data_IF_863350682314
#
_entry.id   IF_863350682314
#
_cell.length_a   1.000
_cell.length_b   1.000
_cell.length_c   1.000
_cell.angle_alpha   90.00
_cell.angle_beta   90.00
_cell.angle_gamma   90.00
#
_symmetry.space_group_name_H-M   'P 1'
#
loop_
_entity.id
_entity.type
_entity.pdbx_description
1 polymer ?
#
# COMPACT_ATOMS: atom_id res chain seq x y z
N UNK A 1 47.33 9.76 -11.26
CA UNK A 1 46.44 8.84 -11.28
C UNK A 1 45.49 8.98 -12.35
N UNK A 2 45.40 7.93 -13.19
CA UNK A 2 44.67 7.88 -14.17
C UNK A 2 42.93 7.69 -14.28
N UNK A 3 42.23 7.95 -15.23
CA UNK A 3 40.68 7.78 -14.72
C UNK A 3 40.15 6.90 -14.24
N UNK A 4 41.04 5.90 -14.67
CA UNK A 4 40.77 4.20 -13.85
C UNK A 4 40.89 3.94 -12.58
N UNK A 5 41.71 4.62 -12.43
CA UNK A 5 42.50 4.64 -10.69
C UNK A 5 41.17 5.35 -10.00
N UNK A 6 40.69 6.78 -10.33
CA UNK A 6 39.66 7.48 -9.81
C UNK A 6 38.38 6.94 -9.65
N UNK A 7 37.84 6.30 -10.54
CA UNK A 7 37.07 5.11 -11.10
C UNK A 7 37.05 4.15 -9.34
N UNK A 8 37.83 3.44 -9.48
CA UNK A 8 38.22 2.23 -8.89
C UNK A 8 38.20 2.97 -7.25
N UNK A 9 38.94 4.20 -6.98
CA UNK A 9 38.63 4.47 -5.62
C UNK A 9 37.54 5.11 -5.40
N UNK A 10 36.76 5.94 -5.91
CA UNK A 10 35.27 5.99 -5.77
C UNK A 10 34.17 4.72 -5.68
N UNK A 11 34.69 3.92 -6.35
CA UNK A 11 33.99 2.12 -6.38
C UNK A 11 34.58 1.75 -5.06
N UNK A 12 35.45 1.29 -4.72
CA UNK A 12 35.88 0.91 -3.37
C UNK A 12 35.85 2.07 -2.12
N UNK A 13 35.65 3.35 -1.88
CA UNK A 13 34.79 4.46 -1.11
C UNK A 13 33.21 4.08 -0.74
N UNK A 14 32.91 3.88 -2.57
CA UNK A 14 31.02 3.33 -2.75
C UNK A 14 30.79 2.42 -1.60
N UNK A 15 31.88 1.45 -1.69
CA UNK A 15 31.44 -0.07 -1.89
C UNK A 15 31.63 -0.41 -0.03
N UNK A 16 32.93 0.32 0.45
CA UNK A 16 32.86 0.45 2.05
C UNK A 16 31.94 1.42 3.01
N UNK A 17 31.16 2.04 2.65
CA UNK A 17 29.87 3.10 2.82
C UNK A 17 28.90 2.28 2.58
N UNK A 18 28.19 1.49 1.96
CA UNK A 18 27.49 0.64 1.43
C UNK A 18 28.08 -0.70 2.22
N UNK A 19 28.92 -1.21 2.83
CA UNK A 19 29.02 -2.22 3.59
C UNK A 19 28.73 -2.00 4.87
N UNK A 20 29.12 -0.90 5.35
CA UNK A 20 29.02 0.10 6.74
C UNK A 20 27.68 0.47 6.92
N UNK A 21 26.73 0.78 5.68
CA UNK A 21 25.32 0.73 6.13
C UNK A 21 24.71 -0.21 5.49
N UNK A 22 24.33 -1.12 5.22
CA UNK A 22 24.07 -2.86 4.98
C UNK A 22 23.94 -3.23 6.59
N UNK A 23 24.85 -3.47 7.11
CA UNK A 23 25.26 -3.79 8.47
C UNK A 23 24.08 -3.11 9.53
N UNK A 24 23.90 -1.92 9.20
CA UNK A 24 22.99 -1.28 10.01
C UNK A 24 21.23 -1.28 9.41
N UNK A 25 21.24 -1.48 8.18
CA UNK A 25 19.62 -1.71 7.69
C UNK A 25 19.14 -2.51 7.79
N UNK A 26 17.75 -2.87 8.49
CA UNK A 26 17.33 -4.17 8.43
C UNK A 26 16.37 -4.36 7.19
N UNK A 27 16.87 -5.57 6.50
CA UNK A 27 16.96 -6.52 5.09
C UNK A 27 15.34 -6.59 5.00
N UNK A 28 15.02 -7.52 6.17
CA UNK A 28 13.48 -7.81 6.70
C UNK A 28 12.47 -6.44 6.77
N UNK A 29 12.96 -5.88 7.14
CA UNK A 29 12.25 -4.29 6.93
C UNK A 29 12.07 -3.77 5.28
N UNK A 30 13.23 -3.87 4.87
CA UNK A 30 12.95 -3.32 3.32
C UNK A 30 12.18 -3.98 2.43
N UNK A 31 12.13 -5.55 2.65
CA UNK A 31 11.51 -7.00 1.78
C UNK A 31 9.95 -6.25 2.84
N UNK A 32 9.79 -6.80 3.34
CA UNK A 32 8.26 -6.65 3.90
C UNK A 32 7.39 -5.42 3.48
N UNK A 33 8.24 -4.10 3.49
CA UNK A 33 7.42 -2.67 3.38
C UNK A 33 7.61 -2.12 2.01
N UNK A 34 8.61 -3.02 1.60
CA UNK A 34 8.29 -2.47 -0.14
C UNK A 34 7.81 -3.60 -0.79
N UNK A 35 7.06 -4.35 -0.62
CA UNK A 35 6.29 -5.50 -0.58
C UNK A 35 4.81 -5.25 -0.63
N UNK A 36 4.65 -4.34 0.62
CA UNK A 36 3.56 -3.45 1.13
C UNK A 36 3.22 -2.02 0.23
N UNK A 37 4.26 -1.53 0.40
CA UNK A 37 4.08 -0.43 -0.27
C UNK A 37 3.89 -0.74 -2.34
N UNK A 38 4.33 -1.62 -2.45
CA UNK A 38 4.11 -2.40 -3.83
C UNK A 38 2.31 -2.70 -4.04
N UNK A 39 1.70 -3.03 -3.10
CA UNK A 39 -0.35 -3.28 -3.16
C UNK A 39 -0.75 -1.68 -3.50
N UNK A 40 0.14 -0.73 -2.92
CA UNK A 40 -0.65 0.58 -3.60
C UNK A 40 -0.22 0.95 -4.82
N UNK A 41 0.53 0.17 -5.15
CA UNK A 41 1.18 0.49 -6.55
C UNK A 41 -0.14 -0.92 -7.85
N UNK A 42 -0.18 -1.69 -7.36
CA UNK A 42 -0.81 -2.40 -8.19
C UNK A 42 -2.36 -2.20 -7.81
N UNK A 43 -3.17 -1.27 -7.12
CA UNK A 43 -4.20 -0.98 -6.44
C UNK A 43 -4.61 0.37 -7.85
N UNK A 44 -3.34 1.16 -7.84
CA UNK A 44 -3.56 2.10 -8.96
C UNK A 44 -3.72 1.81 -10.18
N UNK A 45 -2.36 1.45 -10.47
CA UNK A 45 -2.51 0.91 -12.25
C UNK A 45 -3.31 0.18 -12.32
N UNK A 46 -4.28 -1.34 -11.64
CA UNK A 46 -4.63 -2.50 -12.00
C UNK A 46 -3.70 -3.62 -12.44
N UNK A 47 -2.21 -3.47 -12.21
CA UNK A 47 -1.46 -4.31 -12.78
C UNK A 47 -0.84 -4.90 -11.79
N UNK A 48 -0.39 -6.38 -11.72
CA UNK A 48 0.30 -6.94 -10.73
C UNK A 48 1.39 -7.51 -11.62
N UNK A 49 2.26 -6.92 -12.08
CA UNK A 49 3.13 -7.36 -12.49
C UNK A 49 3.97 -8.88 -12.22
N UNK A 50 4.32 -9.13 -10.81
CA UNK A 50 4.81 -9.92 -10.28
C UNK A 50 4.21 -11.42 -9.87
N UNK A 51 3.20 -11.17 -10.29
CA UNK A 51 2.23 -12.86 -9.73
C UNK A 51 1.33 -12.56 -11.63
N UNK A 52 1.80 -11.57 -12.37
CA UNK A 52 0.57 -11.97 -13.78
C UNK A 52 -0.60 -11.68 -13.25
N UNK A 53 -1.15 -10.85 -12.55
CA UNK A 53 -2.55 -10.74 -12.62
C UNK A 53 -3.22 -9.05 -13.09
N UNK A 54 -4.13 -9.09 -13.67
CA UNK A 54 -5.17 -7.79 -13.83
C UNK A 54 -6.20 -7.65 -13.43
N UNK A 55 -6.09 -6.58 -12.25
CA UNK A 55 -7.00 -6.12 -11.43
C UNK A 55 -8.67 -5.81 -12.71
N UNK A 56 -9.53 -6.28 -12.32
CA UNK A 56 -11.00 -5.57 -13.05
C UNK A 56 -11.57 -4.46 -12.48
N UNK A 57 -10.74 -3.95 -11.68
CA UNK A 57 -10.94 -2.50 -11.67
C UNK A 57 -9.61 -2.02 -10.93
N UNK A 58 -9.16 -0.75 -11.11
CA UNK A 58 -7.83 0.36 -10.26
C UNK A 58 -8.43 1.83 -10.31
N UNK A 59 -7.52 2.42 -9.61
CA UNK A 59 -7.96 3.60 -9.22
C UNK A 59 -7.78 4.40 -10.34
N UNK A 60 -7.06 4.20 -11.31
CA UNK A 60 -6.84 4.66 -12.18
C UNK A 60 -7.61 4.22 -13.08
N UNK A 61 -8.69 3.43 -13.16
CA UNK A 61 -9.79 3.27 -14.33
C UNK A 61 -11.10 3.76 -13.72
N UNK A 62 -11.38 3.80 -12.26
CA UNK A 62 -12.30 4.85 -11.55
C UNK A 62 -12.48 5.81 -11.42
N UNK A 63 -10.78 6.80 -11.58
CA UNK A 63 -10.98 8.10 -11.74
C UNK A 63 -11.52 8.20 -13.26
N UNK A 64 -11.35 7.45 -13.81
CA UNK A 64 -11.97 7.97 -15.31
C UNK A 64 -13.26 7.60 -15.78
N UNK A 65 -14.05 7.38 -14.76
CA UNK A 65 -15.61 6.87 -14.66
C UNK A 65 -15.88 8.52 -15.10
N UNK A 66 -17.67 8.20 -15.98
CA UNK A 66 -17.70 9.23 -16.39
C UNK A 66 -18.53 9.99 -15.31
N UNK A 67 -18.40 11.67 -14.98
CA UNK A 67 -19.32 12.48 -14.12
C UNK A 67 -20.73 12.67 -14.97
N UNK A 68 -22.03 12.74 -14.37
CA UNK A 68 -22.62 13.71 -15.16
C UNK A 68 -22.93 14.98 -14.60
N UNK A 69 -22.79 16.04 -14.84
CA UNK A 69 -22.22 17.36 -14.37
C UNK A 69 -23.86 17.28 -13.26
N UNK A 70 -25.15 17.24 -13.58
CA UNK A 70 -26.03 17.10 -12.89
C UNK A 70 -26.32 16.74 -11.59
N UNK A 71 -25.44 15.51 -11.36
CA UNK A 71 -25.63 14.12 -10.49
C UNK A 71 -23.96 13.98 -10.02
N UNK A 72 -23.11 15.41 -10.32
CA UNK A 72 -21.52 14.89 -9.75
C UNK A 72 -21.01 14.41 -8.58
N UNK A 73 -21.82 15.10 -7.91
CA UNK A 73 -21.75 14.33 -6.07
C UNK A 73 -22.03 13.20 -6.13
N UNK A 74 -23.31 13.03 -6.47
CA UNK A 74 -23.86 11.30 -6.34
C UNK A 74 -22.76 10.55 -6.89
N UNK A 75 -22.58 10.76 -8.20
CA UNK A 75 -21.81 9.87 -9.18
C UNK A 75 -20.07 9.15 -8.73
N UNK A 76 -19.57 10.92 -7.88
CA UNK A 76 -18.24 10.51 -7.55
C UNK A 76 -18.51 10.07 -5.80
N UNK A 77 -19.62 10.16 -5.47
CA UNK A 77 -19.62 9.22 -3.90
C UNK A 77 -19.82 7.86 -4.34
N UNK A 78 -20.86 7.30 -5.74
CA UNK A 78 -20.88 6.10 -6.02
C UNK A 78 -19.62 5.63 -6.24
N UNK A 79 -18.31 6.18 -7.19
CA UNK A 79 -17.37 5.58 -7.50
C UNK A 79 -16.30 5.77 -6.43
N UNK A 80 -16.22 6.55 -5.63
CA UNK A 80 -15.80 6.30 -4.14
C UNK A 80 -15.94 5.15 -3.47
N UNK A 81 -17.10 4.91 -3.80
CA UNK A 81 -17.34 3.83 -3.17
C UNK A 81 -16.29 2.60 -3.87
N UNK A 82 -16.19 2.39 -5.27
CA UNK A 82 -15.43 1.30 -5.97
C UNK A 82 -13.87 1.71 -5.40
N UNK A 83 -13.61 2.70 -4.94
CA UNK A 83 -12.05 3.04 -4.73
C UNK A 83 -12.01 2.69 -3.19
N UNK A 84 -12.85 2.97 -2.52
CA UNK A 84 -12.80 2.58 -0.86
C UNK A 84 -12.02 0.72 -0.96
N UNK A 85 -13.29 0.00 -2.09
CA UNK A 85 -13.07 -1.45 -1.50
C UNK A 85 -11.39 -2.11 -2.31
N UNK A 86 -10.49 -1.18 -3.56
CA UNK A 86 -9.21 -0.94 -3.81
C UNK A 86 -8.30 -0.69 -2.52
N UNK A 87 -8.78 0.47 -2.11
CA UNK A 87 -7.83 1.25 -0.98
C UNK A 87 -7.79 -0.02 -0.05
N UNK A 88 -8.80 -0.55 0.85
CA UNK A 88 -9.08 -1.24 1.81
C UNK A 88 -8.43 -2.92 1.34
N UNK A 89 -8.45 -3.33 0.20
CA UNK A 89 -7.74 -4.48 -0.40
C UNK A 89 -5.95 -3.88 0.12
N UNK A 90 -5.68 -2.77 -0.68
CA UNK A 90 -4.47 -2.56 -0.66
C UNK A 90 -3.88 -2.13 0.65
N UNK A 91 -4.73 -1.81 1.37
CA UNK A 91 -4.40 -1.17 3.00
C UNK A 91 -4.37 -2.66 3.82
N UNK A 92 -4.96 -3.23 3.55
CA UNK A 92 -4.62 -4.85 4.65
C UNK A 92 -4.19 -5.61 4.15
N UNK A 93 -3.56 -5.86 2.46
CA UNK A 93 -2.49 -6.90 2.12
C UNK A 93 -1.28 -5.89 2.86
N UNK A 94 -0.74 -4.64 2.97
CA UNK A 94 -0.02 -4.07 3.09
C UNK A 94 0.27 -4.47 4.37
N UNK A 95 -0.50 -4.39 5.36
CA UNK A 95 -0.71 -4.77 6.67
C UNK A 95 -0.45 -6.34 6.92
N UNK A 96 -0.75 -6.67 6.19
CA UNK A 96 -0.69 -8.33 6.11
C UNK A 96 0.85 -8.82 5.86
N UNK A 97 1.46 -8.63 5.03
CA UNK A 97 2.87 -8.46 4.76
C UNK A 97 3.60 -7.79 5.82
N UNK A 98 3.53 -6.51 6.12
CA UNK A 98 4.20 -5.82 7.30
C UNK A 98 4.20 -6.94 8.08
N UNK A 99 3.22 -7.36 8.91
CA UNK A 99 2.90 -8.50 10.38
C UNK A 99 3.32 -9.84 9.94
N UNK A 100 3.85 -10.17 8.53
CA UNK A 100 4.30 -11.69 8.42
C UNK A 100 3.42 -12.50 8.18
N UNK A 101 1.89 -12.06 7.79
CA UNK A 101 0.93 -12.81 7.73
C UNK A 101 1.03 -13.93 6.65
N UNK A 102 0.48 -14.91 6.29
CA UNK A 102 0.29 -15.64 4.96
C UNK A 102 -1.42 -15.02 4.07
N UNK A 103 -2.18 -14.52 4.98
CA UNK A 103 -3.56 -14.11 3.99
C UNK A 103 -3.24 -13.32 3.50
N UNK A 104 -3.88 -13.16 2.38
CA UNK A 104 -4.75 -11.38 1.86
C UNK A 104 -6.10 -11.67 1.92
N UNK A 105 -6.51 -10.10 1.60
CA UNK A 105 -7.77 -9.91 1.23
C UNK A 105 -7.89 -9.71 -0.52
N UNK A 106 -8.72 -10.08 -1.17
CA UNK A 106 -9.48 -9.88 -2.39
C UNK A 106 -10.20 -9.90 -2.80
N UNK A 107 -10.50 -8.75 -3.46
CA UNK A 107 -11.96 -8.40 -4.04
C UNK A 107 -12.71 -9.60 -4.87
N UNK A 108 -13.74 -10.20 -4.79
CA UNK A 108 -14.58 -11.21 -5.32
C UNK A 108 -14.75 -10.97 -7.26
N UNK A 109 -14.76 -9.34 -7.81
CA UNK A 109 -14.46 -9.22 -8.99
C UNK A 109 -13.20 -9.63 -9.01
N UNK A 110 -11.79 -9.86 -8.67
CA UNK A 110 -10.67 -9.98 -9.31
C UNK A 110 -10.64 -11.98 -9.01
N UNK A 111 -11.57 -12.52 -8.43
CA UNK A 111 -11.31 -13.67 -8.58
C UNK A 111 -12.48 -13.87 -9.95
N UNK A 112 -12.97 -13.21 -10.10
CA UNK A 112 -14.15 -13.42 -11.56
C UNK A 112 -15.44 -14.18 -10.80
N UNK A 113 -15.72 -14.00 -9.47
CA UNK A 113 -16.99 -13.72 -9.08
C UNK A 113 -17.50 -12.11 -9.19
N UNK A 114 -17.98 -11.87 -10.55
CA UNK A 114 -18.06 -10.13 -10.56
C UNK A 114 -19.69 -10.06 -10.76
N UNK A 115 -20.14 -8.96 -10.00
CA UNK A 115 -21.03 -8.42 -8.80
C UNK A 115 -21.82 -9.65 -7.87
N UNK A 116 -20.53 -10.38 -6.99
CA UNK A 116 -20.98 -10.70 -5.81
C UNK A 116 -22.20 -10.47 -5.47
N UNK A 117 -23.61 -11.23 -4.98
CA UNK A 117 -24.72 -10.50 -4.42
C UNK A 117 -24.50 -10.30 -3.05
N UNK A 118 -23.16 -10.99 -2.48
CA UNK A 118 -23.24 -10.50 -0.76
C UNK A 118 -21.67 -10.17 -0.51
N UNK A 119 -20.92 -10.58 -1.00
CA UNK A 119 -19.46 -10.02 -1.23
C UNK A 119 -18.85 -9.50 -1.82
N UNK A 120 -18.03 -8.11 -1.13
CA UNK A 120 -17.12 -7.28 -1.98
C UNK A 120 -15.40 -8.23 -1.92
N UNK A 121 -15.68 -8.59 -0.68
CA UNK A 121 -13.81 -9.21 0.03
C UNK A 121 -13.95 -10.48 -0.25
N UNK A 122 -13.16 -11.38 0.31
CA UNK A 122 -12.94 -12.37 0.88
C UNK A 122 -11.14 -12.84 1.33
N UNK A 123 -10.76 -13.31 2.10
CA UNK A 123 -9.41 -13.32 2.41
C UNK A 123 -9.19 -14.80 1.51
N UNK A 124 -7.66 -15.11 1.24
CA UNK A 124 -7.04 -16.38 0.25
C UNK A 124 -5.90 -16.76 1.59
N UNK A 125 -5.76 -17.56 1.68
CA UNK A 125 -4.47 -18.47 2.16
C UNK A 125 -3.41 -17.88 1.04
N UNK A 126 -2.03 -18.52 1.47
CA UNK A 126 -0.93 -18.56 0.52
C UNK A 126 -0.93 -19.61 -0.57
N UNK A 127 -2.03 -20.06 -0.71
CA UNK A 127 -1.96 -21.23 -1.96
C UNK A 127 -2.99 -20.51 -2.72
N UNK A 128 -3.93 -19.79 -2.13
CA UNK A 128 -4.68 -18.55 -3.15
C UNK A 128 -5.85 -19.73 -3.38
N UNK A 129 -6.40 -20.21 -1.78
CA UNK A 129 -7.77 -20.73 -1.43
C UNK A 129 -8.22 -19.63 -1.21
N UNK A 130 -9.58 -19.95 -1.14
CA UNK A 130 -10.28 -19.25 -0.20
C UNK A 130 -10.85 -19.49 0.97
N UNK A 131 -10.69 -18.60 2.52
CA UNK A 131 -10.54 -18.86 3.56
C UNK A 131 -12.57 -19.12 3.71
N UNK A 132 -13.13 -20.00 3.94
CA UNK A 132 -14.46 -20.46 4.16
C UNK A 132 -14.85 -19.42 5.37
N UNK A 133 -15.77 -18.57 5.15
CA UNK A 133 -16.19 -18.07 6.13
C UNK A 133 -15.72 -16.04 6.08
N UNK A 134 -14.92 -16.56 5.36
CA UNK A 134 -14.34 -14.67 5.27
C UNK A 134 -15.11 -13.56 4.81
N UNK A 135 -15.85 -14.01 4.14
CA UNK A 135 -16.24 -13.03 3.40
C UNK A 135 -16.99 -11.72 3.79
N UNK A 136 -17.09 -10.74 3.54
CA UNK A 136 -17.21 -9.40 4.06
C UNK A 136 -17.86 -8.34 2.59
N UNK A 137 -18.45 -7.16 3.23
CA UNK A 137 -19.18 -6.58 1.98
C UNK A 137 -19.11 -5.00 2.77
N UNK A 138 -18.54 -3.89 2.04
CA UNK A 138 -17.87 -3.14 1.88
C UNK A 138 -18.99 -2.07 1.95
N UNK A 139 -19.43 -0.80 3.26
CA UNK A 139 -20.68 -0.27 3.28
C UNK A 139 -20.29 1.40 3.35
N UNK A 140 -19.86 1.82 2.32
CA UNK A 140 -19.22 3.22 2.29
C UNK A 140 -20.96 4.15 2.09
N UNK A 141 -21.63 4.10 3.04
CA UNK A 141 -23.36 4.58 2.81
C UNK A 141 -23.57 5.71 3.77
N UNK A 142 -24.78 6.16 3.39
CA UNK A 142 -24.65 6.94 4.12
C UNK A 142 -23.97 8.94 3.96
N UNK A 143 -24.67 9.67 4.53
CA UNK A 143 -24.18 11.35 4.43
C UNK A 143 -22.85 11.72 6.01
N UNK A 144 -23.38 10.94 7.35
CA UNK A 144 -23.43 10.93 8.34
C UNK A 144 -23.35 9.73 8.95
N UNK A 145 -22.57 9.19 10.13
CA UNK A 145 -23.23 8.24 10.78
C UNK A 145 -24.50 7.23 11.05
N UNK A 146 -25.23 8.56 11.69
CA UNK A 146 -26.76 7.99 11.82
C UNK A 146 -27.91 7.80 10.19
N UNK A 147 -27.42 8.45 9.49
CA UNK A 147 -27.71 8.27 8.09
C UNK A 147 -27.22 7.02 7.55
N UNK A 148 -26.24 6.82 7.53
CA UNK A 148 -25.06 5.28 7.45
C UNK A 148 -25.78 4.00 8.26
N UNK A 149 -26.08 4.57 9.84
CA UNK A 149 -27.23 3.29 10.38
C UNK A 149 -28.50 3.13 9.80
N UNK A 150 -29.19 4.36 9.97
CA UNK A 150 -30.65 4.04 9.15
C UNK A 150 -30.43 3.45 7.82
N UNK A 151 -29.65 3.35 7.06
CA UNK A 151 -29.68 2.56 6.12
C UNK A 151 -29.04 1.33 6.26
N UNK A 152 -28.12 1.23 7.03
CA UNK A 152 -27.64 -0.37 7.35
C UNK A 152 -29.25 -1.41 7.95
N UNK A 153 -30.23 -0.59 8.52
CA UNK A 153 -30.94 -0.90 8.77
C UNK A 153 -32.23 -1.49 8.27
N UNK A 154 -32.10 -0.30 6.78
CA UNK A 154 -33.43 -0.80 5.97
C UNK A 154 -33.16 -2.02 4.77
N UNK A 155 -34.68 -2.45 4.61
CA UNK A 155 -35.02 -3.27 3.73
C UNK A 155 -33.68 -3.50 2.79
N UNK A 156 -33.33 -2.27 2.15
CA UNK A 156 -32.56 -2.37 0.81
C UNK A 156 -30.67 -3.52 1.80
N UNK A 157 -30.69 -3.36 2.55
CA UNK A 157 -29.51 -3.90 3.27
C UNK A 157 -29.71 -4.99 3.71
N UNK A 158 -31.29 -5.68 4.02
CA UNK A 158 -31.70 -7.21 4.85
C UNK A 158 -31.05 -8.15 4.72
N UNK A 159 -31.00 -8.30 3.31
CA UNK A 159 -30.17 -9.79 3.25
C UNK A 159 -28.79 -9.70 3.18
N UNK A 160 -28.40 -8.84 3.79
CA UNK A 160 -27.00 -8.99 4.93
C UNK A 160 -27.03 -9.40 5.90
N UNK A 161 -27.94 -8.90 6.44
CA UNK A 161 -28.48 -9.23 7.96
C UNK A 161 -29.34 -10.52 7.95
N UNK A 162 -30.19 -10.80 7.50
CA UNK A 162 -30.52 -12.30 7.15
C UNK A 162 -29.72 -13.64 7.37
N UNK A 163 -28.50 -13.39 6.11
CA UNK A 163 -27.52 -14.23 5.65
C UNK A 163 -26.04 -13.94 6.74
N UNK A 164 -26.18 -13.05 7.57
CA UNK A 164 -25.03 -12.83 8.75
C UNK A 164 -24.06 -12.57 7.92
N UNK A 165 -23.74 -11.66 7.00
CA UNK A 165 -22.57 -11.33 6.26
C UNK A 165 -21.78 -9.88 7.50
N UNK A 166 -20.35 -10.28 7.57
CA UNK A 166 -19.85 -8.85 8.20
C UNK A 166 -19.77 -8.00 6.89
N UNK A 167 -19.68 -6.61 7.80
CA UNK A 167 -19.83 -5.52 6.36
C UNK A 167 -18.99 -4.13 7.18
N UNK A 168 -17.79 -3.97 6.47
CA UNK A 168 -16.69 -2.97 7.14
C UNK A 168 -17.22 -1.79 6.43
N UNK A 169 -17.40 -0.80 7.45
CA UNK A 169 -17.92 0.50 7.41
C UNK A 169 -16.72 1.19 7.27
N UNK A 170 -16.95 2.65 6.92
CA UNK A 170 -15.79 3.59 7.02
C UNK A 170 -15.35 3.94 8.29
N UNK A 171 -14.31 3.82 8.60
CA UNK A 171 -13.61 4.26 9.97
C UNK A 171 -13.84 5.47 10.39
N UNK A 172 -14.17 6.72 9.64
CA UNK A 172 -15.02 7.81 9.97
C UNK A 172 -16.08 7.64 10.90
N UNK A 173 -17.00 6.78 10.45
CA UNK A 173 -18.30 6.81 11.16
C UNK A 173 -18.12 5.76 11.81
N UNK A 174 -17.40 4.64 12.02
CA UNK A 174 -17.50 2.97 12.82
C UNK A 174 -17.92 3.43 14.19
N UNK A 175 -16.73 4.25 14.85
CA UNK A 175 -17.24 5.02 16.11
C UNK A 175 -18.16 5.39 16.84
N UNK A 176 -18.85 6.15 15.81
CA UNK A 176 -20.12 6.80 16.37
C UNK A 176 -21.17 6.52 16.22
N UNK A 177 -21.47 5.40 14.83
CA UNK A 177 -22.31 4.52 14.47
C UNK A 177 -22.95 3.24 15.96
N UNK A 178 -21.40 3.12 16.89
CA UNK A 178 -21.48 1.94 17.66
C UNK A 178 -22.25 2.90 18.91
N UNK A 179 -21.80 3.95 18.84
CA UNK A 179 -22.43 5.01 20.32
C UNK A 179 -23.58 4.79 19.75
N UNK A 180 -24.35 5.12 18.59
CA UNK A 180 -25.97 5.62 18.21
C UNK A 180 -26.34 4.25 18.50
N UNK A 181 -26.28 3.13 17.81
CA UNK A 181 -26.47 1.71 18.38
C UNK A 181 -26.61 1.53 20.00
N UNK A 182 -25.61 1.75 20.68
CA UNK A 182 -26.41 1.47 21.88
C UNK A 182 -27.11 2.80 22.82
N UNK A 183 -27.07 4.01 21.78
CA UNK A 183 -28.44 4.82 22.83
C UNK A 183 -29.22 4.46 21.98
N UNK A 184 -29.75 3.95 21.15
CA UNK A 184 -31.21 3.87 20.41
C UNK A 184 -31.35 2.36 21.01
N UNK A 185 -30.60 1.31 21.39
CA UNK A 185 -30.66 -0.04 21.83
C UNK A 185 -31.37 0.56 23.60
N UNK A 186 -30.22 1.21 24.09
CA UNK A 186 -31.21 1.40 26.26
C UNK A 186 -32.21 2.32 25.58
N UNK A 187 -32.53 3.13 24.38
CA UNK A 187 -34.19 3.68 24.20
C UNK A 187 -35.30 2.64 23.96
N UNK A 188 -34.99 1.88 23.35
CA UNK A 188 -35.84 0.76 22.64
C UNK A 188 -36.14 -0.31 23.91
N UNK A 189 -34.86 -0.54 25.15
CA UNK A 189 -35.10 -1.18 26.04
C UNK A 189 -35.72 -0.53 26.91
N UNK A 190 -35.82 0.96 27.40
CA UNK A 190 -36.74 1.27 28.37
C UNK A 190 -38.77 1.23 27.45
N UNK A 191 -38.62 1.93 26.52
CA UNK A 191 -39.92 1.80 25.76
C UNK A 191 -40.65 0.18 25.65
N UNK A 192 -39.94 -0.92 25.66
CA UNK A 192 -39.70 -2.07 25.52
C UNK A 192 -40.80 -2.32 27.18
N UNK A 193 -40.28 -1.99 27.75
CA UNK A 193 -40.45 -2.03 29.46
C UNK A 193 -42.24 -1.46 29.65
N UNK A 194 -41.87 -0.39 29.50
CA UNK A 194 -43.13 0.79 29.41
C UNK A 194 -44.21 -0.04 28.68
N UNK A 195 -43.95 -0.27 27.50
CA UNK A 195 -44.57 -1.45 26.58
C UNK A 195 -45.30 -2.83 27.30
N UNK A 196 -44.69 -3.68 28.16
CA UNK A 196 -44.47 -4.69 28.95
C UNK A 196 -45.49 -4.01 30.32
N UNK A 197 -45.08 -2.77 30.96
CA UNK A 197 -46.08 -2.74 31.97
C UNK A 197 -47.04 -2.28 31.93
N UNK A 198 -47.83 -1.88 30.91
CA UNK A 198 -48.78 -1.25 30.07
C UNK A 198 -49.88 -3.00 29.59
N UNK A 199 -49.19 -4.00 29.58
CA UNK A 199 -49.90 -5.20 29.29
C UNK A 199 -49.67 -4.92 27.22
N UNK A 200 -49.00 -4.42 26.75
CA UNK A 200 -48.98 -4.05 25.42
C UNK A 200 -47.95 -5.26 24.91
N UNK A 201 -48.09 -6.81 24.75
CA UNK A 201 -47.35 -7.77 24.26
C UNK A 201 -46.92 -7.02 22.55
N UNK A 202 -47.77 -6.85 21.99
CA UNK A 202 -47.56 -6.21 20.66
C UNK A 202 -46.11 -5.58 20.30
N UNK A 203 -46.56 -4.63 20.83
CA UNK A 203 -45.17 -3.38 20.82
C UNK A 203 -44.12 -3.50 21.76
N UNK A 204 -44.07 -4.71 22.75
CA UNK A 204 -42.98 -5.01 23.29
C UNK A 204 -42.03 -5.74 22.30
N UNK A 205 -42.64 -6.81 21.72
CA UNK A 205 -42.31 -7.74 20.75
C UNK A 205 -41.46 -6.93 19.54
N UNK A 206 -42.62 -5.78 18.94
CA UNK A 206 -42.16 -5.07 17.95
C UNK A 206 -40.52 -4.32 18.26
N UNK A 207 -40.29 -3.88 19.88
CA UNK A 207 -39.23 -3.66 20.19
C UNK A 207 -38.10 -4.28 20.48
N UNK A 208 -38.60 -5.26 21.08
CA UNK A 208 -37.41 -6.53 21.04
C UNK A 208 -36.63 -6.60 19.42
N UNK A 209 -37.84 -7.07 18.53
CA UNK A 209 -37.19 -7.53 17.23
C UNK A 209 -36.07 -6.13 16.39
N UNK A 210 -36.50 -5.31 17.22
CA UNK A 210 -35.77 -3.82 16.82
C UNK A 210 -34.28 -3.79 17.36
N UNK A 211 -34.04 -4.39 18.89
CA UNK A 211 -33.22 -4.35 19.37
C UNK A 211 -31.75 -5.26 18.49
N UNK A 212 -32.74 -6.57 18.53
CA UNK A 212 -31.97 -7.71 18.15
C UNK A 212 -31.86 -7.50 16.68
N UNK A 213 -32.46 -6.59 15.39
CA UNK A 213 -31.77 -5.88 14.89
C UNK A 213 -30.74 -5.17 14.48
N UNK A 214 -30.49 -4.45 15.68
CA UNK A 214 -29.31 -3.26 16.24
C UNK A 214 -28.70 -3.84 16.52
N UNK A 215 -28.65 -5.41 17.06
CA UNK A 215 -27.51 -5.73 17.92
C UNK A 215 -26.59 -6.83 16.77
N UNK A 216 -27.77 -7.48 15.88
CA UNK A 216 -27.27 -8.05 14.62
C UNK A 216 -26.00 -6.93 13.92
N UNK A 217 -26.14 -5.56 13.76
CA UNK A 217 -25.81 -4.83 12.99
C UNK A 217 -24.71 -4.42 13.87
N UNK A 218 -24.44 -4.35 14.97
CA UNK A 218 -22.94 -3.82 15.63
C UNK A 218 -22.34 -5.42 15.88
N UNK A 219 -22.96 -6.32 15.62
CA UNK A 219 -21.75 -7.66 15.73
C UNK A 219 -21.27 -8.04 14.89
N UNK A 220 -21.87 -7.52 13.51
CA UNK A 220 -21.12 -7.93 11.99
C UNK A 220 -20.57 -6.77 11.49
N UNK A 221 -20.68 -5.60 12.14
CA UNK A 221 -20.35 -4.44 12.01
C UNK A 221 -18.81 -4.29 11.87
N UNK A 222 -17.52 -4.48 10.98
CA UNK A 222 -16.01 -4.08 11.28
C UNK A 222 -15.30 -2.57 10.63
N UNK A 223 -14.42 -2.08 11.35
CA UNK A 223 -14.16 -1.01 11.08
C UNK A 223 -13.06 -1.06 10.04
N UNK A 224 -13.69 -0.67 8.47
CA UNK A 224 -12.75 -0.05 7.50
C UNK A 224 -11.20 0.26 8.13
N UNK A 225 -10.11 -0.21 7.23
CA UNK A 225 -8.76 1.09 7.36
C UNK A 225 -9.03 2.08 6.39
N UNK A 226 -10.45 2.43 5.46
CA UNK A 226 -10.69 3.72 4.76
C UNK A 226 -11.85 4.09 5.64
N UNK A 227 -11.66 5.48 5.34
CA UNK A 227 -12.24 6.75 5.81
C UNK A 227 -13.38 6.80 4.65
N UNK A 228 -14.39 8.02 4.77
CA UNK A 228 -15.19 8.03 3.23
C UNK A 228 -14.13 9.66 2.44
N UNK A 229 -13.45 9.99 3.60
CA UNK A 229 -12.26 11.18 2.63
C UNK A 229 -11.39 10.30 1.95
N UNK A 230 -10.92 9.56 2.77
CA UNK A 230 -9.81 8.24 1.88
C UNK A 230 -10.29 8.09 0.48
N UNK A 231 -11.86 7.59 0.41
CA UNK A 231 -12.44 6.68 -0.84
C UNK A 231 -12.27 7.70 -1.76
N UNK A 232 -13.12 9.16 -1.77
CA UNK A 232 -12.88 10.08 -2.07
C UNK A 232 -11.68 10.79 -2.59
N UNK A 233 -10.61 10.90 -1.94
CA UNK A 233 -9.44 11.27 -2.78
C UNK A 233 -8.82 10.38 -3.60
N UNK A 234 -8.77 8.92 -3.35
CA UNK A 234 -8.49 8.37 -4.10
C UNK A 234 -9.19 7.96 -5.87
N UNK A 235 -10.62 8.20 -5.63
CA UNK A 235 -11.65 8.40 -6.41
C UNK A 235 -11.20 9.89 -7.30
N UNK A 236 -10.64 10.88 -6.89
CA UNK A 236 -10.60 12.17 -7.31
C UNK A 236 -8.97 12.76 -7.63
N UNK A 237 -8.75 12.22 -6.76
CA UNK A 237 -6.52 12.35 -7.31
C UNK A 237 -6.10 11.10 -7.08
N UNK A 238 -6.18 9.91 -7.66
CA UNK A 238 -5.80 8.29 -7.50
C UNK A 238 -4.02 8.62 -7.11
N UNK A 239 -3.65 9.50 -8.63
CA UNK A 239 -1.87 9.67 -8.23
C UNK A 239 -1.20 10.07 -7.15
N UNK A 240 -2.06 11.62 -6.56
CA UNK A 240 -1.60 11.77 -4.88
C UNK A 240 -1.96 10.33 -3.97
N UNK A 241 -3.02 10.23 -3.89
CA UNK A 241 -4.06 9.00 -3.01
C UNK A 241 -2.07 8.22 -3.14
N UNK A 242 -2.21 7.57 -3.86
CA UNK A 242 -1.16 6.42 -4.23
C UNK A 242 -0.28 6.77 -3.63
N UNK A 243 0.93 7.85 -3.92
CA UNK A 243 1.71 8.39 -3.55
C UNK A 243 1.89 8.81 -2.22
N UNK A 244 1.09 9.35 -1.42
CA UNK A 244 0.57 9.48 0.12
C UNK A 244 0.63 7.77 0.89
N UNK A 245 0.42 6.83 0.25
CA UNK A 245 0.20 5.44 0.96
C UNK A 245 1.55 4.99 0.68
N UNK A 246 2.14 5.18 -0.25
CA UNK A 246 3.87 4.87 -0.54
C UNK A 246 4.78 5.39 0.52
N UNK A 247 4.25 6.89 0.61
CA UNK A 247 5.19 7.58 1.68
C UNK A 247 4.87 7.42 2.91
N UNK A 248 3.63 6.87 3.24
CA UNK A 248 3.50 6.20 4.88
C UNK A 248 3.79 5.35 5.19
N UNK A 249 4.31 4.01 4.37
CA UNK A 249 4.47 2.44 4.39
C UNK A 249 6.07 3.19 4.31
N UNK A 250 6.36 3.78 3.42
CA UNK A 250 8.03 4.09 3.10
C UNK A 250 8.46 5.00 4.87
N UNK A 251 7.72 5.68 5.10
CA UNK A 251 7.94 6.44 6.60
C UNK A 251 8.20 5.45 7.67
N UNK A 252 7.27 4.63 7.31
CA UNK A 252 7.21 3.34 9.17
C UNK A 252 8.27 2.64 8.36
N UNK A 253 9.12 2.04 7.49
CA UNK A 253 10.10 1.46 6.69
C UNK A 253 11.36 2.59 7.91
N UNK A 254 11.26 3.55 7.33
CA UNK A 254 12.22 4.98 7.59
C UNK A 254 12.47 4.70 9.42
N UNK A 255 11.40 4.90 10.19
CA UNK A 255 11.24 4.85 11.41
C UNK A 255 11.86 3.24 11.82
N UNK A 256 11.83 2.20 11.25
CA UNK A 256 12.27 0.85 11.72
C UNK A 256 13.86 1.40 11.57
N UNK A 257 14.68 1.48 10.17
CA UNK A 257 15.26 1.59 9.61
C UNK A 257 16.03 2.95 11.05
N UNK A 258 16.06 3.82 11.13
CA UNK A 258 15.91 4.59 12.22
C UNK A 258 16.65 4.18 13.92
N UNK A 259 15.62 3.25 14.34
CA UNK A 259 16.33 2.52 15.64
C UNK A 259 17.22 1.14 15.52
N UNK A 260 17.81 1.14 14.16
CA UNK A 260 19.13 0.29 14.12
C UNK A 260 19.90 1.42 13.57
N UNK A 261 20.29 2.25 13.60
CA UNK A 261 21.50 3.29 13.64
C UNK A 261 20.98 4.95 13.75
N UNK A 262 22.04 5.41 14.27
CA UNK A 262 21.58 6.78 15.04
C UNK A 262 21.34 7.89 13.92
N UNK A 263 21.02 8.88 14.85
CA UNK A 263 20.33 10.87 14.42
C UNK A 263 19.57 10.98 13.48
N UNK A 264 18.70 11.36 13.65
CA UNK A 264 17.08 11.61 13.78
C UNK A 264 17.16 13.07 12.64
N UNK A 265 17.70 13.59 12.24
CA UNK A 265 17.53 15.44 11.41
C UNK A 265 17.22 15.66 9.99
N UNK A 266 18.24 14.26 9.24
CA UNK A 266 18.30 15.27 7.84
C UNK A 266 16.85 14.20 6.95
N UNK A 267 16.81 13.22 7.27
CA UNK A 267 15.88 11.92 6.33
C UNK A 267 14.04 13.14 6.26
N UNK A 268 13.82 13.52 7.50
CA UNK A 268 12.47 14.01 7.18
C UNK A 268 12.14 15.15 6.48
N UNK A 269 13.01 15.61 5.89
CA UNK A 269 13.34 16.88 5.22
C UNK A 269 12.99 16.81 3.76
N UNK A 270 14.06 15.50 3.57
CA UNK A 270 13.97 14.96 1.80
C UNK A 270 12.89 13.93 1.81
N UNK A 271 12.14 13.67 2.77
CA UNK A 271 10.88 12.63 2.45
C UNK A 271 9.45 14.09 2.33
N UNK A 272 9.46 15.39 2.81
CA UNK A 272 8.53 16.15 2.46
C UNK A 272 8.61 17.18 1.52
N UNK A 273 10.26 17.06 0.94
CA UNK A 273 9.99 17.69 -0.18
C UNK A 273 9.92 16.41 -1.72
N UNK A 274 9.81 15.43 -1.63
CA UNK A 274 9.95 14.42 -2.58
C UNK A 274 7.71 14.77 -2.39
N UNK A 275 7.66 14.89 -1.15
CA UNK A 275 5.81 14.64 -1.04
C UNK A 275 5.23 16.33 -1.31
N UNK A 276 6.06 16.96 -1.01
CA UNK A 276 5.38 18.49 -1.74
C UNK A 276 5.54 18.41 -3.26
N UNK A 277 6.41 17.98 -3.99
CA UNK A 277 6.57 17.41 -5.47
C UNK A 277 5.36 17.23 -6.45
N UNK A 278 5.18 15.78 -5.78
CA UNK A 278 3.81 14.81 -5.65
C UNK A 278 2.80 15.48 -5.53
N UNK A 279 2.93 16.33 -4.69
CA UNK A 279 1.39 17.55 -4.14
C UNK A 279 1.64 18.62 -5.51
N UNK A 280 2.24 19.40 -5.84
CA UNK A 280 2.62 20.13 -6.71
C UNK A 280 2.83 21.15 -5.92
N UNK A 281 3.35 21.35 -4.85
CA UNK A 281 3.57 22.22 -3.77
C UNK A 281 5.54 22.87 -4.15
N UNK A 282 5.99 22.41 -4.68
CA UNK A 282 6.75 22.33 -4.91
C UNK A 282 7.71 21.87 -6.44
N UNK A 283 8.81 22.58 -6.61
CA UNK A 283 8.97 21.76 -8.92
C UNK A 283 10.04 20.93 -7.99
N UNK A 284 10.57 19.79 -9.26
CA UNK A 284 11.35 18.67 -8.97
C UNK A 284 12.57 19.76 -8.97
N UNK A 285 12.72 20.57 -9.29
CA UNK A 285 13.97 21.34 -8.65
C UNK A 285 14.44 21.65 -7.67
N UNK A 286 13.34 22.47 -6.99
CA UNK A 286 13.20 22.89 -5.78
C UNK A 286 13.02 22.06 -4.50
N UNK A 287 12.59 21.29 -4.55
CA UNK A 287 12.81 19.83 -3.82
C UNK A 287 14.20 19.06 -3.48
N UNK A 288 14.82 19.20 -5.20
CA UNK A 288 16.04 18.73 -5.36
C UNK A 288 16.98 19.70 -4.18
N UNK A 289 16.87 20.99 -4.92
CA UNK A 289 17.58 22.14 -3.91
C UNK A 289 17.81 21.85 -2.20
N UNK A 290 16.64 21.84 -1.70
CA UNK A 290 16.53 21.22 -0.15
C UNK A 290 16.74 20.28 0.01
N UNK A 291 17.24 19.00 -0.97
CA UNK A 291 17.32 18.27 -0.20
C UNK A 291 19.06 17.74 -0.61
N UNK A 292 19.79 18.61 -1.22
CA UNK A 292 20.72 18.77 -1.30
C UNK A 292 21.75 19.65 -0.03
N UNK A 293 20.76 20.97 0.60
CA UNK A 293 20.67 21.97 1.70
C UNK A 293 21.42 20.69 2.84
N UNK A 294 19.90 19.62 2.75
CA UNK A 294 19.71 18.66 4.36
C UNK A 294 20.87 17.91 4.18
N UNK A 295 21.52 17.31 3.57
CA UNK A 295 22.28 15.81 3.00
C UNK A 295 23.73 16.43 2.92
N UNK A 296 24.45 17.63 4.09
CA UNK A 296 25.65 16.90 3.76
C UNK A 296 25.94 15.46 4.55
N UNK A 297 26.42 14.43 3.24
CA UNK A 297 26.29 13.31 3.29
C UNK A 297 26.50 11.75 4.38
N UNK A 298 26.82 12.44 5.90
CA UNK A 298 27.67 11.67 6.09
C UNK A 298 27.07 11.28 7.39
N UNK A 299 25.99 11.76 8.04
CA UNK A 299 25.31 11.75 9.40
C UNK A 299 23.83 11.29 9.84
N UNK A 300 22.67 10.84 9.02
CA UNK A 300 21.82 10.17 8.85
C UNK A 300 21.27 8.97 8.06
N UNK A 301 22.27 8.02 8.09
CA UNK A 301 22.01 7.07 7.03
C UNK A 301 20.44 6.20 6.97
N UNK A 302 19.84 5.44 8.66
CA UNK A 302 19.37 4.55 8.39
C UNK A 302 17.75 4.87 8.28
N UNK A 303 17.43 5.76 8.43
CA UNK A 303 16.12 6.44 7.84
C UNK A 303 15.89 6.43 6.58
N UNK A 304 16.44 7.59 5.97
CA UNK A 304 16.78 7.93 4.75
C UNK A 304 16.92 6.60 3.77
N UNK A 305 17.89 5.94 3.85
CA UNK A 305 18.23 4.73 3.28
C UNK A 305 16.96 3.55 3.15
N UNK A 306 16.50 3.48 4.63
CA UNK A 306 15.31 2.45 4.84
C UNK A 306 14.19 2.81 4.31
N UNK A 307 13.93 4.15 3.92
CA UNK A 307 12.72 4.92 3.74
C UNK A 307 12.73 4.64 1.65
N UNK A 308 14.02 5.43 1.26
CA UNK A 308 14.40 5.59 -0.31
C UNK A 308 13.82 3.72 -0.73
N UNK A 309 14.80 2.70 -0.24
CA UNK A 309 14.75 1.66 -0.67
C UNK A 309 13.70 0.59 -0.54
N UNK A 310 12.96 1.38 0.30
CA UNK A 310 11.39 0.41 0.68
C UNK A 310 10.28 0.86 -0.64
N UNK A 311 10.67 2.74 -1.22
CA UNK A 311 10.08 3.06 -2.85
C UNK A 311 10.29 2.66 -3.61
N UNK A 312 12.03 2.23 -3.58
CA UNK A 312 12.36 1.69 -4.99
C UNK A 312 12.04 0.41 -4.79
N UNK A 313 12.04 -0.31 -4.24
CA UNK A 313 11.72 -2.23 -4.13
C UNK A 313 10.17 -2.26 -4.36
N UNK A 314 9.04 -1.01 -4.09
CA UNK A 314 7.69 -1.45 -4.72
C UNK A 314 7.82 -1.16 -5.90
N UNK A 315 8.86 -0.36 -6.59
CA UNK A 315 8.77 0.05 -7.85
C UNK A 315 8.84 -1.05 -9.32
N UNK A 316 10.47 -1.37 -8.18
CA UNK A 316 11.31 -2.55 -8.75
C UNK A 316 10.14 -3.75 -8.79
N UNK A 317 9.05 -4.35 -7.96
CA UNK A 317 8.78 -5.34 -7.23
C UNK A 317 7.29 -5.51 -8.41
N UNK A 318 6.79 -4.24 -8.66
CA UNK A 318 5.77 -4.18 -9.69
C UNK A 318 6.41 -3.72 -10.75
N UNK A 319 7.56 -4.10 -11.57
CA UNK A 319 8.06 -3.44 -12.43
C UNK A 319 7.41 -4.51 -14.06
N UNK A 320 7.29 -3.82 -15.08
CA UNK A 320 7.22 -5.00 -16.25
C UNK A 320 8.86 -6.05 -16.65
N UNK A 321 9.37 -5.05 -16.44
CA UNK A 321 10.39 -5.60 -16.81
C UNK A 321 11.03 -6.22 -15.96
N UNK A 322 11.08 -7.86 -16.34
CA UNK A 322 11.71 -9.62 -15.80
C UNK A 322 12.87 -9.20 -14.65
N UNK A 323 14.30 -8.02 -15.36
CA UNK A 323 15.15 -8.07 -14.67
C UNK A 323 14.84 -7.26 -13.32
N UNK A 324 14.69 -6.42 -13.27
CA UNK A 324 14.12 -5.46 -12.44
C UNK A 324 13.09 -5.98 -11.85
N UNK A 325 12.14 -6.56 -12.30
CA UNK A 325 11.48 -6.87 -10.98
C UNK A 325 12.07 -8.67 -9.92
N UNK A 326 13.24 -9.24 -10.43
CA UNK A 326 13.77 -10.13 -10.60
C UNK A 326 14.93 -9.79 -9.36
N UNK A 327 15.15 -8.27 -9.61
CA UNK A 327 16.02 -8.09 -8.81
C UNK A 327 15.71 -7.35 -7.30
N UNK A 328 14.49 -7.32 -7.42
CA UNK A 328 13.59 -7.01 -6.17
C UNK A 328 12.99 -8.23 -5.12
N UNK A 329 13.57 -9.34 -5.63
CA UNK A 329 13.02 -10.41 -5.18
C UNK A 329 14.28 -10.98 -4.57
N UNK A 330 15.14 -10.14 -4.88
CA UNK A 330 16.52 -10.65 -4.26
C UNK A 330 16.34 -10.41 -2.63
N UNK A 331 17.04 -12.08 -1.91
CA UNK A 331 17.60 -11.59 -0.68
C UNK A 331 19.33 -10.76 -0.22
N UNK A 332 19.21 -10.30 -1.12
CA UNK A 332 20.43 -9.31 -0.70
C UNK A 332 20.19 -7.88 -1.28
N UNK A 333 19.71 -7.64 0.09
CA UNK A 333 19.99 -6.07 0.54
C UNK A 333 21.23 -5.27 -0.07
N UNK A 334 22.63 -5.27 -0.21
CA UNK A 334 23.23 -4.95 -0.69
C UNK A 334 22.89 -4.71 -1.75
N UNK A 335 22.24 -5.72 -3.10
CA UNK A 335 21.96 -5.31 -4.43
C UNK A 335 21.17 -4.02 -4.34
N UNK A 336 20.38 -4.38 -3.56
CA UNK A 336 18.86 -3.28 -3.40
C UNK A 336 19.79 -1.78 -3.23
N UNK A 337 19.94 -2.03 -1.58
CA UNK A 337 20.34 -0.68 -1.14
C UNK A 337 21.69 -0.22 -2.14
N UNK A 338 22.81 -0.40 -3.07
CA UNK A 338 23.49 -0.08 -3.96
C UNK A 338 22.65 0.62 -5.03
N UNK A 339 21.75 -0.09 -5.31
CA UNK A 339 20.84 0.66 -6.59
C UNK A 339 20.56 1.63 -6.64
N UNK A 340 19.48 1.57 -4.74
CA UNK A 340 18.89 3.08 -4.44
C UNK A 340 19.98 4.21 -4.03
N UNK A 341 21.35 3.34 -3.35
CA UNK A 341 22.46 4.86 -3.26
C UNK A 341 22.86 5.34 -4.26
N UNK A 342 23.45 4.38 -5.40
CA UNK A 342 23.64 4.73 -6.65
C UNK A 342 22.56 5.64 -7.23
N UNK A 343 21.44 5.02 -7.53
CA UNK A 343 20.35 6.21 -8.02
C UNK A 343 19.97 7.33 -7.37
N UNK A 344 20.49 7.53 -6.38
CA UNK A 344 19.99 8.74 -5.29
C UNK A 344 21.23 9.82 -5.41
N UNK A 345 22.35 9.34 -5.32
CA UNK A 345 23.06 9.71 -6.18
C UNK A 345 23.43 10.28 -7.40
N UNK A 346 23.47 9.87 -8.37
CA UNK A 346 23.35 9.78 -9.94
C UNK A 346 22.49 10.80 -10.26
N UNK A 347 20.99 10.80 -9.37
CA UNK A 347 20.18 12.13 -9.44
C UNK A 347 20.34 12.91 -8.83
N UNK A 348 21.06 12.99 -7.75
CA UNK A 348 21.64 14.03 -6.96
C UNK A 348 22.67 14.71 -7.83
N UNK A 349 23.86 14.10 -8.59
CA UNK A 349 24.92 14.67 -9.51
C UNK A 349 24.40 15.25 -11.02
N UNK A 350 23.37 14.95 -11.42
CA UNK A 350 22.27 15.55 -12.43
C UNK A 350 21.76 16.77 -11.74
N UNK A 351 21.70 16.84 -10.64
CA UNK A 351 20.99 18.27 -10.15
C UNK A 351 21.78 19.29 -9.68
N UNK A 352 22.97 18.69 -9.18
CA UNK A 352 23.80 19.42 -9.15
C UNK A 352 24.70 20.21 -9.91
N UNK A 353 24.33 19.77 -11.18
CA UNK A 353 25.12 20.26 -12.53
C UNK A 353 25.89 19.72 -12.91
N UNK A 354 26.78 18.50 -11.89
CA UNK A 354 27.81 17.24 -11.99
C UNK A 354 28.28 16.37 -13.44
N UNK A 355 26.77 15.65 -12.94
CA UNK A 355 26.61 15.01 -14.75
C UNK A 355 25.22 15.59 -15.31
N UNK A 356 25.28 15.17 -16.75
CA UNK A 356 24.24 15.34 -17.68
C UNK A 356 23.03 14.12 -17.27
N UNK A 357 21.72 14.86 -17.82
CA UNK A 357 20.81 13.35 -17.84
C UNK A 357 21.24 12.16 -18.71
N UNK A 358 21.52 12.75 -19.49
CA UNK A 358 22.23 10.71 -19.96
C UNK A 358 23.20 10.24 -18.88
N UNK A 359 23.89 10.80 -18.38
CA UNK A 359 25.13 9.88 -17.60
C UNK A 359 24.50 9.64 -16.16
N UNK A 360 23.29 10.67 -16.20
CA UNK A 360 22.31 9.82 -14.55
C UNK A 360 21.87 8.64 -15.33
N UNK A 361 21.04 9.00 -16.55
CA UNK A 361 20.46 7.29 -16.84
C UNK A 361 21.40 6.32 -17.01
N UNK A 362 22.42 6.25 -17.63
CA UNK A 362 23.72 5.56 -17.46
C UNK A 362 24.23 4.63 -16.67
N UNK A 363 24.18 5.43 -15.45
CA UNK A 363 24.85 5.47 -14.41
C UNK A 363 23.83 4.57 -13.50
N UNK A 364 22.87 4.87 -13.55
CA UNK A 364 21.57 3.85 -12.70
C UNK A 364 21.59 2.78 -13.80
N UNK A 365 21.63 2.72 -15.10
CA UNK A 365 21.52 1.52 -15.81
C UNK A 365 22.27 0.79 -15.38
N UNK A 366 23.66 0.92 -15.72
CA UNK A 366 25.35 0.78 -15.49
C UNK A 366 24.93 -0.29 -14.12
N UNK A 367 24.75 0.61 -13.25
CA UNK A 367 24.73 0.25 -12.04
C UNK A 367 23.50 -1.25 -11.75
N UNK A 368 22.65 -1.15 -12.18
CA UNK A 368 21.48 -2.18 -12.07
C UNK A 368 21.69 -3.34 -12.83
N UNK A 369 22.55 -3.41 -14.55
CA UNK A 369 23.32 -4.17 -14.98
C UNK A 369 24.54 -4.89 -14.04
N UNK A 370 25.45 -4.00 -13.53
CA UNK A 370 26.25 -4.81 -13.05
C UNK A 370 25.76 -5.90 -11.61
N UNK A 371 25.01 -5.32 -11.06
CA UNK A 371 23.95 -5.85 -9.85
C UNK A 371 23.89 -6.71 -10.21
N UNK A 372 23.04 -7.11 -11.32
CA UNK A 372 22.87 -8.53 -11.60
C UNK A 372 23.92 -9.19 -12.17
N UNK A 373 24.81 -8.85 -13.13
CA UNK A 373 25.95 -9.33 -13.08
C UNK A 373 26.48 -10.00 -12.38
N UNK A 374 26.73 -9.12 -11.12
CA UNK A 374 27.56 -9.48 -10.01
C UNK A 374 26.85 -10.34 -9.50
N UNK A 375 25.42 -10.66 -9.39
CA UNK A 375 24.42 -11.71 -8.78
C UNK A 375 25.15 -13.22 -9.39
N UNK A 376 24.76 -12.79 -10.79
CA UNK A 376 24.58 -14.06 -11.76
C UNK A 376 26.52 -14.75 -11.41
N UNK A 377 27.30 -14.14 -11.24
CA UNK A 377 28.61 -14.11 -10.63
C UNK A 377 28.76 -15.20 -9.66
N UNK A 378 27.66 -14.94 -8.83
CA UNK A 378 28.13 -15.40 -7.42
C UNK A 378 27.32 -16.39 -7.23
N UNK A 379 25.97 -16.25 -7.79
CA UNK A 379 25.46 -17.49 -7.82
C UNK A 379 26.43 -19.07 -8.26
N UNK A 380 27.03 -18.77 -9.14
CA UNK A 380 28.02 -19.60 -9.80
C UNK A 380 29.03 -20.34 -9.03
N UNK A 381 29.42 -19.41 -8.40
CA UNK A 381 30.17 -19.53 -7.07
C UNK A 381 29.62 -20.32 -6.29
N UNK A 382 27.95 -20.12 -5.76
CA UNK A 382 27.94 -20.71 -4.73
C UNK A 382 26.86 -21.87 -5.32
N UNK A 383 27.21 -22.82 -6.43
CA UNK A 383 26.95 -24.04 -6.92
C UNK A 383 26.75 -25.32 -6.35
N UNK A 384 26.47 -25.47 -5.04
CA UNK A 384 26.29 -26.53 -4.09
C UNK A 384 25.07 -25.79 -3.11
N UNK A 385 24.37 -25.09 -3.04
CA UNK A 385 22.99 -24.86 -2.60
C UNK A 385 21.94 -23.96 -3.34
N UNK A 386 21.00 -25.04 -3.45
CA UNK A 386 20.02 -24.52 -4.64
C UNK A 386 18.92 -23.49 -4.65
N UNK A 387 19.16 -22.57 -4.65
CA UNK A 387 18.31 -20.94 -4.58
C UNK A 387 17.73 -20.95 -6.09
N UNK A 388 16.03 -21.13 -6.36
CA UNK A 388 15.18 -20.96 -7.24
C UNK A 388 15.57 -20.02 -8.07
N UNK A 389 15.85 -18.32 -7.00
CA UNK A 389 16.12 -16.87 -7.55
C UNK A 389 17.48 -16.73 -8.73
N UNK A 390 18.25 -17.53 -8.66
CA UNK A 390 19.31 -17.09 -9.34
C UNK A 390 18.84 -17.83 -10.73
N UNK A 391 18.53 -18.86 -10.82
CA UNK A 391 18.14 -19.59 -11.88
C UNK A 391 17.25 -18.46 -13.12
N UNK A 392 16.57 -18.03 -12.54
CA UNK A 392 15.55 -17.19 -12.67
C UNK A 392 16.30 -15.51 -13.44
N UNK A 393 17.07 -15.22 -13.23
CA UNK A 393 18.18 -13.93 -13.22
C UNK A 393 18.76 -14.36 -14.12
N UNK A 394 19.90 -15.59 -14.27
CA UNK A 394 20.88 -15.99 -15.48
C UNK A 394 20.28 -16.68 -16.40
N UNK A 395 18.42 -17.31 -16.30
CA UNK A 395 17.46 -17.24 -17.54
C UNK A 395 16.69 -15.83 -18.43
N UNK A 396 17.44 -14.64 -17.74
CA UNK A 396 16.72 -13.56 -18.13
C UNK A 396 17.72 -12.81 -18.71
N UNK A 397 19.00 -12.95 -18.62
CA UNK A 397 19.77 -12.40 -19.01
C UNK A 397 20.41 -13.16 -20.50
N UNK A 398 20.17 -14.40 -20.55
CA UNK A 398 20.31 -15.70 -21.81
C UNK A 398 19.31 -14.76 -23.11
N UNK A 399 18.41 -14.87 -22.16
CA UNK A 399 16.77 -14.50 -23.08
C UNK A 399 16.84 -12.98 -24.12
N UNK A 400 17.60 -12.20 -23.62
CA UNK A 400 18.05 -10.60 -23.55
C UNK A 400 19.07 -10.93 -25.00
N UNK A 401 19.95 -11.84 -25.29
CA UNK A 401 21.04 -11.68 -26.15
C UNK A 401 20.94 -12.79 -27.23
N UNK A 402 19.60 -13.39 -27.20
CA UNK A 402 18.76 -14.00 -28.41
C UNK A 402 17.77 -13.37 -28.66
#
# INVERSE_FOLDING_TARGET
MNNNEKENEKFFNLKRTIDTTTSQVNQDTIQKYGSAAKEHIVAYSGVDNEHGRVLTRSLKSVAKSKVNPKYAQQNLKQQAGFSAEIVETSRENAENIIQGKETRIIRTDDLGRVNDPLYDHVEIDSSGNIITGSGSQMKFVGKNPSDCLDKLMSSKFQKYRDNDVSYNVSSDFYDDIQKEIEQRVTKLEAQMQNAKKRGDTALAQKHQNKIDELCKVKRNMKKSRVSNADAMEARVSPKLFTAKEIHNVSHRAGMEGAKSGAIVGGGIATVQNIVDVVRGKKDFDEAVFDISKTTAFSAGTGYVMTYGSTALKACMQNSSTTLIRSLSKTNMPAAIVTTAVSSIKSIGQYFSGEISGTECLETIGKTGAATVSSMAYGAVGQMLIPIPVAGAIVGSMIGYTL
#
